data_IF_536010673565
#
_entry.id   IF_536010673565
#
_cell.length_a   1.000
_cell.length_b   1.000
_cell.length_c   1.000
_cell.angle_alpha   90.00
_cell.angle_beta   90.00
_cell.angle_gamma   90.00
#
_symmetry.space_group_name_H-M   'P 1'
#
loop_
_entity.id
_entity.type
_entity.pdbx_description
1 polymer ?
#
# COMPACT_ATOMS: atom_id res chain seq x y z
N UNK A 1 2.39 18.16 43.43
CA UNK A 1 1.35 17.16 42.85
C UNK A 1 2.50 16.78 41.40
N UNK A 2 3.69 16.41 41.55
CA UNK A 2 4.55 16.22 40.34
C UNK A 2 4.34 14.46 39.98
N UNK A 3 3.79 14.40 39.02
CA UNK A 3 3.77 13.03 38.60
C UNK A 3 4.37 12.89 37.26
N UNK A 4 5.44 12.82 36.53
CA UNK A 4 5.90 12.90 35.45
C UNK A 4 5.52 10.87 35.04
N UNK A 5 4.41 11.16 34.25
CA UNK A 5 3.85 9.79 33.20
C UNK A 5 4.95 10.11 32.11
N UNK A 6 5.96 9.30 32.30
CA UNK A 6 7.01 8.73 31.38
C UNK A 6 6.50 8.16 30.37
N UNK A 7 6.19 8.46 29.18
CA UNK A 7 4.73 7.77 28.55
C UNK A 7 6.30 7.86 27.28
N UNK A 8 7.10 6.13 27.33
CA UNK A 8 8.00 5.57 26.31
C UNK A 8 7.91 6.29 24.76
N UNK A 9 6.48 6.55 24.22
CA UNK A 9 6.16 6.52 23.00
C UNK A 9 6.67 7.71 22.13
N UNK A 10 6.65 8.82 22.76
CA UNK A 10 7.22 10.34 22.62
C UNK A 10 8.24 10.41 22.26
N UNK A 11 9.57 9.49 22.51
CA UNK A 11 10.48 9.70 22.55
C UNK A 11 11.18 8.58 21.24
N UNK A 12 10.22 7.93 20.75
CA UNK A 12 10.90 6.89 19.58
C UNK A 12 10.55 6.98 18.34
N UNK A 13 9.79 8.14 17.95
CA UNK A 13 9.67 8.44 16.24
C UNK A 13 10.45 10.20 16.23
N UNK A 14 11.19 10.48 16.96
CA UNK A 14 12.19 11.70 16.44
C UNK A 14 13.29 11.00 16.90
N UNK A 15 14.16 10.97 15.78
CA UNK A 15 15.84 10.71 16.28
C UNK A 15 15.92 12.53 15.23
N UNK A 16 16.67 12.85 16.52
CA UNK A 16 17.35 14.44 15.12
C UNK A 16 18.28 14.70 14.17
N UNK A 17 19.15 13.06 13.98
CA UNK A 17 19.98 13.31 13.10
C UNK A 17 20.15 12.20 12.18
N UNK A 18 19.59 11.98 11.06
CA UNK A 18 19.97 11.20 10.33
C UNK A 18 19.94 11.51 8.98
N UNK A 19 20.85 12.42 7.96
CA UNK A 19 20.67 13.18 6.79
C UNK A 19 19.18 12.46 5.74
N UNK A 20 18.63 13.48 5.48
CA UNK A 20 17.27 13.60 4.68
C UNK A 20 17.07 12.73 3.77
N UNK A 21 17.87 11.09 3.43
CA UNK A 21 17.91 10.42 2.24
C UNK A 21 16.93 9.74 2.40
N UNK A 22 15.96 9.97 1.21
CA UNK A 22 15.13 9.29 0.74
C UNK A 22 14.95 7.92 0.83
N UNK A 23 14.52 6.85 1.26
CA UNK A 23 14.08 5.44 1.63
C UNK A 23 12.56 5.01 1.20
N UNK A 24 12.39 4.37 -0.24
CA UNK A 24 11.19 3.80 -0.30
C UNK A 24 10.65 2.82 0.41
N UNK A 25 9.41 2.65 0.73
CA UNK A 25 8.93 1.60 1.54
C UNK A 25 8.25 0.52 0.36
N UNK A 26 8.31 -0.79 -0.01
CA UNK A 26 7.21 -1.41 -1.17
C UNK A 26 6.74 -2.53 -0.21
N UNK A 27 5.34 -2.37 0.08
CA UNK A 27 4.49 -3.21 0.27
C UNK A 27 3.87 -4.10 -0.62
N UNK A 28 4.57 -5.08 -0.78
CA UNK A 28 4.08 -6.47 -1.62
C UNK A 28 2.40 -7.39 -1.24
N UNK A 29 1.35 -7.53 -2.28
CA UNK A 29 0.06 -7.81 -1.77
C UNK A 29 0.32 -9.59 -2.32
N UNK A 30 -0.36 -9.97 -2.93
CA UNK A 30 -0.59 -11.35 -3.57
C UNK A 30 0.70 -11.11 -5.15
N UNK A 31 1.04 -12.41 -4.55
CA UNK A 31 2.04 -12.31 -6.25
C UNK A 31 3.17 -11.80 -6.11
N UNK A 32 3.51 -10.63 -5.26
CA UNK A 32 4.39 -9.63 -5.06
C UNK A 32 5.42 -10.45 -3.76
N UNK A 33 6.08 -11.21 -3.62
CA UNK A 33 6.45 -11.54 -2.44
C UNK A 33 8.29 -11.16 -2.09
N UNK A 34 9.06 -10.96 -3.64
CA UNK A 34 10.60 -10.28 -3.66
C UNK A 34 10.35 -9.51 -5.04
N UNK A 35 11.63 -8.77 -4.72
CA UNK A 35 12.16 -8.12 -6.03
C UNK A 35 13.16 -8.71 -6.01
N UNK A 36 13.43 -9.01 -7.46
CA UNK A 36 14.71 -9.56 -7.64
C UNK A 36 15.85 -8.48 -8.16
N UNK A 37 15.15 -7.23 -8.58
CA UNK A 37 16.39 -6.04 -8.96
C UNK A 37 17.06 -5.80 -7.61
N UNK A 38 16.52 -6.11 -6.29
CA UNK A 38 16.73 -5.57 -5.11
C UNK A 38 18.25 -5.87 -4.73
N UNK A 39 19.19 -5.21 -4.91
CA UNK A 39 21.05 -5.63 -4.91
C UNK A 39 20.86 -5.16 -3.24
N UNK A 40 22.34 -6.02 -2.82
CA UNK A 40 22.76 -5.84 -0.94
C UNK A 40 22.04 -6.12 -0.70
N UNK A 41 20.88 -7.06 -0.14
CA UNK A 41 19.63 -7.48 0.81
C UNK A 41 20.13 -7.53 1.89
N UNK A 42 19.28 -7.28 3.16
CA UNK A 42 19.83 -7.88 4.47
C UNK A 42 18.19 -7.97 4.60
N UNK A 43 18.03 -9.08 5.30
CA UNK A 43 16.35 -9.47 6.14
C UNK A 43 16.85 -8.66 7.43
N UNK A 44 15.75 -7.80 7.96
CA UNK A 44 15.92 -7.38 8.90
C UNK A 44 14.21 -7.78 9.89
N UNK A 45 15.04 -8.41 11.08
CA UNK A 45 13.73 -9.06 12.05
C UNK A 45 13.66 -7.53 13.17
N UNK A 46 12.34 -7.35 13.04
CA UNK A 46 11.81 -6.07 14.13
C UNK A 46 10.56 -6.38 14.75
N UNK A 47 10.88 -6.33 16.34
CA UNK A 47 9.48 -6.36 16.99
C UNK A 47 9.26 -4.60 17.49
N UNK A 48 7.98 -4.83 17.09
CA UNK A 48 7.57 -3.48 17.65
C UNK A 48 6.51 -3.37 18.70
N UNK A 49 6.24 -2.18 19.03
CA UNK A 49 5.44 -1.65 20.30
C UNK A 49 4.03 -2.50 19.85
N UNK A 50 3.65 -2.82 18.50
CA UNK A 50 2.06 -3.12 18.02
C UNK A 50 2.36 -4.59 17.74
N UNK A 51 3.49 -5.53 17.88
CA UNK A 51 3.69 -6.93 18.00
C UNK A 51 4.33 -6.70 16.85
N UNK A 52 4.81 -8.30 16.31
CA UNK A 52 5.07 -8.90 14.86
C UNK A 52 4.40 -8.53 13.49
N UNK A 53 5.83 -7.88 12.71
CA UNK A 53 5.34 -7.48 11.61
C UNK A 53 4.44 -8.77 10.29
N UNK A 54 4.17 -8.28 9.39
CA UNK A 54 3.72 -9.82 8.77
C UNK A 54 4.97 -10.30 8.43
N UNK A 55 5.91 -10.43 8.08
CA UNK A 55 7.08 -10.72 8.10
C UNK A 55 8.34 -10.25 7.86
N UNK A 56 9.57 -10.44 8.25
CA UNK A 56 10.77 -9.93 8.13
C UNK A 56 10.77 -8.85 7.17
N UNK A 57 11.54 -7.77 7.22
CA UNK A 57 11.57 -6.51 5.93
C UNK A 57 13.02 -6.94 5.40
N UNK A 58 12.67 -6.48 3.86
CA UNK A 58 13.99 -7.38 3.08
C UNK A 58 14.29 -5.40 2.65
N UNK A 59 15.98 -5.01 3.37
CA UNK A 59 16.47 -4.01 2.72
C UNK A 59 17.66 -3.85 1.61
N UNK A 60 17.60 -3.47 0.59
CA UNK A 60 18.95 -3.33 0.07
C UNK A 60 18.83 -1.62 -1.01
N UNK A 61 18.98 -1.53 -1.95
CA UNK A 61 19.17 -0.79 -2.99
C UNK A 61 18.62 -1.64 -4.75
N UNK A 62 17.86 -0.29 -4.93
CA UNK A 62 17.31 -0.59 -6.52
C UNK A 62 18.07 0.98 -7.29
N UNK A 63 18.88 0.68 -8.26
CA UNK A 63 19.38 1.50 -9.02
C UNK A 63 19.77 3.07 -7.78
N UNK A 64 20.77 2.12 -6.73
CA UNK A 64 20.97 3.53 -5.68
C UNK A 64 20.01 3.73 -5.20
N UNK A 65 19.15 3.85 -4.66
CA UNK A 65 17.93 4.31 -4.06
C UNK A 65 17.65 3.04 -2.74
N UNK A 66 18.02 3.35 -1.82
CA UNK A 66 17.60 2.65 -0.39
C UNK A 66 16.31 1.75 -0.67
N UNK A 67 15.55 1.29 -0.27
CA UNK A 67 13.97 0.02 -0.63
C UNK A 67 14.34 -0.53 0.88
N UNK A 68 13.19 -0.75 1.11
CA UNK A 68 12.65 -1.53 2.09
C UNK A 68 11.32 -2.00 1.58
N UNK A 69 11.27 -3.51 1.70
CA UNK A 69 10.48 -4.25 1.04
C UNK A 69 9.37 -5.11 1.85
N UNK A 70 8.59 -5.61 2.28
CA UNK A 70 7.65 -6.10 3.40
C UNK A 70 6.42 -7.17 2.35
N UNK A 71 6.14 -8.44 2.27
CA UNK A 71 5.39 -8.91 2.19
C UNK A 71 4.11 -8.74 3.13
N UNK A 72 2.62 -7.88 2.40
CA UNK A 72 1.81 -7.94 3.16
C UNK A 72 1.02 -8.94 3.71
N UNK A 73 0.95 -9.82 3.40
CA UNK A 73 0.45 -11.21 3.68
C UNK A 73 1.58 -12.12 4.44
N UNK A 74 2.23 -11.77 4.72
CA UNK A 74 3.70 -12.97 5.16
C UNK A 74 3.72 -13.74 4.01
N UNK A 75 5.38 -14.44 4.08
CA UNK A 75 5.95 -15.35 3.09
C UNK A 75 4.66 -16.57 3.02
N UNK A 76 3.97 -16.76 1.84
CA UNK A 76 2.86 -17.82 1.37
C UNK A 76 1.41 -17.38 1.39
N UNK A 77 1.23 -16.21 1.97
CA UNK A 77 0.08 -16.02 2.14
C UNK A 77 -0.66 -16.31 3.30
N UNK A 78 -0.19 -16.25 4.27
CA UNK A 78 -0.36 -16.92 5.78
C UNK A 78 -1.46 -15.81 6.51
N UNK A 79 -1.62 -14.79 6.05
CA UNK A 79 -2.54 -13.72 6.64
C UNK A 79 -3.84 -13.72 6.39
N UNK A 80 -4.84 -13.54 6.78
CA UNK A 80 -6.21 -12.94 6.16
C UNK A 80 -6.07 -11.31 6.11
N UNK A 81 -6.74 -10.59 5.30
CA UNK A 81 -6.75 -9.38 5.73
C UNK A 81 -6.74 -8.62 7.01
N UNK A 82 -8.18 -9.20 7.55
CA UNK A 82 -7.87 -9.06 8.98
C UNK A 82 -6.87 -9.03 9.95
N UNK A 83 -6.62 -10.19 9.88
CA UNK A 83 -5.38 -10.83 10.64
C UNK A 83 -3.83 -9.69 10.36
N UNK A 84 -3.24 -9.08 9.12
CA UNK A 84 -2.46 -7.98 8.83
C UNK A 84 -2.32 -7.17 10.17
N UNK A 85 -1.17 -7.43 10.30
CA UNK A 85 -0.87 -6.55 11.61
C UNK A 85 0.34 -4.65 11.11
N UNK A 86 -1.16 -4.54 10.71
CA UNK A 86 -0.84 -2.96 9.83
C UNK A 86 -0.02 -2.14 10.90
N UNK A 87 -0.51 -1.94 11.98
CA UNK A 87 0.59 -1.10 12.51
C UNK A 87 1.87 -1.41 12.38
N UNK A 88 1.99 -2.92 12.88
CA UNK A 88 3.35 -3.30 13.49
C UNK A 88 4.51 -3.11 12.11
N UNK A 89 3.68 -2.78 10.51
CA UNK A 89 4.12 -2.88 9.46
C UNK A 89 4.78 -1.85 9.05
N UNK A 90 3.44 -0.52 9.56
CA UNK A 90 4.23 0.44 8.81
C UNK A 90 5.25 1.18 10.10
N UNK A 91 4.91 0.95 10.98
CA UNK A 91 5.72 1.76 12.29
C UNK A 91 7.21 0.96 11.96
N UNK A 92 7.24 -0.17 11.64
CA UNK A 92 9.21 -1.17 10.91
C UNK A 92 9.24 -0.15 10.08
N UNK A 93 8.05 -0.21 9.16
CA UNK A 93 9.08 0.89 7.73
C UNK A 93 9.65 1.94 8.33
N UNK A 94 8.47 3.13 8.65
CA UNK A 94 9.06 4.21 9.21
C UNK A 94 10.23 3.74 10.37
N UNK A 95 10.70 2.96 11.32
CA UNK A 95 11.65 2.40 11.98
C UNK A 95 12.92 2.34 11.06
N UNK A 96 12.69 1.87 9.96
CA UNK A 96 14.00 1.59 8.60
C UNK A 96 13.95 2.76 8.08
N UNK A 97 13.37 3.94 8.07
CA UNK A 97 13.95 5.30 7.51
C UNK A 97 12.80 5.21 6.61
N UNK A 98 11.68 5.22 6.29
CA UNK A 98 11.05 5.44 5.06
C UNK A 98 10.27 6.54 4.73
N UNK A 99 10.72 6.82 4.03
CA UNK A 99 9.86 8.44 3.85
C UNK A 99 9.08 8.19 2.75
N UNK A 100 8.90 7.37 1.57
CA UNK A 100 7.83 7.13 0.24
C UNK A 100 7.10 5.76 0.89
N UNK A 101 5.86 5.47 0.69
CA UNK A 101 5.89 4.24 0.96
C UNK A 101 4.59 3.92 -0.63
N UNK A 102 4.83 2.77 -1.08
CA UNK A 102 4.08 2.44 -2.63
C UNK A 102 3.92 1.29 -1.94
N UNK A 103 2.19 1.11 -2.25
CA UNK A 103 1.36 0.16 -1.92
C UNK A 103 1.27 -0.73 -3.00
N UNK A 104 1.43 -2.04 -3.49
CA UNK A 104 0.87 -2.55 -4.45
C UNK A 104 0.10 -4.07 -4.36
N UNK A 105 -1.21 -3.91 -4.84
CA UNK A 105 -2.70 -5.05 -4.59
C UNK A 105 -3.01 -5.48 -5.63
N UNK A 106 -3.81 -6.61 -6.00
CA UNK A 106 -4.98 -7.28 -6.43
C UNK A 106 -6.06 -6.40 -6.28
N UNK A 107 -7.09 -6.14 -7.57
CA UNK A 107 -8.00 -5.75 -6.57
C UNK A 107 -9.42 -6.15 -7.98
N UNK A 108 -10.82 -6.29 -7.59
CA UNK A 108 -11.61 -6.29 -8.93
C UNK A 108 -12.17 -5.11 -9.08
N UNK A 109 -12.01 -4.79 -10.36
CA UNK A 109 -12.68 -3.84 -11.27
C UNK A 109 -14.26 -3.84 -10.81
N UNK A 110 -14.65 -2.22 -10.62
CA UNK A 110 -16.00 -2.24 -10.69
C UNK A 110 -16.46 -0.98 -11.85
N UNK A 111 -15.70 -0.96 -12.74
CA UNK A 111 -15.99 -0.25 -14.01
C UNK A 111 -15.94 -1.00 -15.45
N UNK A 112 -16.59 -0.73 -16.13
CA UNK A 112 -16.61 -1.16 -17.79
C UNK A 112 -15.03 -1.23 -18.25
N UNK A 113 -14.34 0.01 -17.90
CA UNK A 113 -13.21 0.99 -18.65
C UNK A 113 -11.75 0.33 -18.22
N UNK A 114 -12.41 -0.28 -16.92
CA UNK A 114 -10.83 -0.98 -15.99
C UNK A 114 -11.21 -2.50 -16.05
N UNK A 115 -10.54 -2.99 -17.34
CA UNK A 115 -10.17 -4.35 -17.79
C UNK A 115 -9.64 -5.18 -16.92
N UNK A 116 -9.54 -6.19 -16.75
CA UNK A 116 -8.21 -7.38 -16.11
C UNK A 116 -7.43 -6.74 -16.81
N UNK A 117 -5.76 -7.05 -16.22
CA UNK A 117 -4.72 -6.19 -16.85
C UNK A 117 -4.30 -4.81 -17.02
N UNK A 118 -5.23 -4.02 -16.34
CA UNK A 118 -5.38 -2.51 -16.22
C UNK A 118 -4.54 -2.34 -14.73
N UNK A 119 -3.57 -1.20 -14.94
CA UNK A 119 -3.24 -0.57 -13.26
C UNK A 119 -3.85 0.33 -13.37
N UNK A 120 -4.67 0.60 -11.92
CA UNK A 120 -5.27 1.58 -11.29
C UNK A 120 -4.11 2.26 -10.14
N UNK A 121 -4.17 3.92 -10.63
CA UNK A 121 -3.98 4.38 -9.11
C UNK A 121 -4.35 5.68 -8.35
N UNK A 122 -4.87 4.34 -7.21
CA UNK A 122 -6.14 5.25 -6.69
C UNK A 122 -5.71 6.53 -5.98
N UNK A 123 -6.88 7.44 -5.65
CA UNK A 123 -5.85 8.63 -5.16
C UNK A 123 -7.34 9.23 -4.24
N UNK A 124 -8.67 8.15 -3.98
CA UNK A 124 -9.71 8.26 -2.79
C UNK A 124 -9.47 6.88 -2.47
N UNK A 125 -10.05 6.99 -0.83
CA UNK A 125 -10.32 5.47 -0.81
C UNK A 125 -12.13 5.70 0.59
N UNK A 126 -12.69 4.84 0.24
CA UNK A 126 -14.38 4.35 1.22
C UNK A 126 -13.71 2.85 1.88
N UNK A 127 -13.81 3.27 3.07
CA UNK A 127 -13.33 2.44 3.94
C UNK A 127 -14.46 1.63 4.96
N UNK A 128 -14.83 0.64 4.59
CA UNK A 128 -15.78 0.27 5.04
C UNK A 128 -15.48 -1.46 6.10
N UNK A 129 -14.65 -1.41 6.14
CA UNK A 129 -13.61 -2.31 6.96
C UNK A 129 -13.92 -1.87 8.29
N UNK A 130 -14.16 -2.50 9.51
CA UNK A 130 -14.45 -2.74 10.95
C UNK A 130 -13.83 -3.04 12.00
N UNK A 131 -12.94 -4.42 12.13
CA UNK A 131 -12.56 -4.90 12.82
C UNK A 131 -10.57 -4.16 12.85
N UNK A 132 -10.37 -3.44 11.80
CA UNK A 132 -9.06 -3.18 12.19
C UNK A 132 -8.50 -2.12 12.69
N UNK A 133 -7.52 -1.76 13.47
CA UNK A 133 -6.47 -0.93 13.76
C UNK A 133 -5.93 0.35 12.71
N UNK A 134 -6.55 1.27 12.69
CA UNK A 134 -6.33 2.50 11.55
C UNK A 134 -5.37 3.38 12.28
N UNK A 135 -4.89 3.10 13.19
CA UNK A 135 -4.11 4.53 14.26
C UNK A 135 -3.47 3.97 15.08
N UNK A 136 -2.37 4.84 15.17
CA UNK A 136 -1.00 4.70 15.93
C UNK A 136 -1.49 4.99 17.17
N UNK A 137 -2.73 6.00 17.05
CA UNK A 137 -3.13 7.11 18.67
C UNK A 137 -4.20 6.31 19.63
N UNK A 138 -4.07 6.53 20.56
CA UNK A 138 -4.90 5.97 21.83
C UNK A 138 -4.25 5.95 22.73
N UNK A 139 -5.01 5.14 24.51
CA UNK A 139 -4.85 5.22 25.73
C UNK A 139 -4.01 6.02 26.13
N UNK A 140 -4.79 7.23 25.98
CA UNK A 140 -4.66 8.57 26.30
C UNK A 140 -4.23 9.43 25.54
N UNK A 141 -3.95 9.32 24.27
CA UNK A 141 -3.17 10.30 23.59
C UNK A 141 -4.32 10.19 22.44
N UNK A 142 -5.08 11.32 21.51
CA UNK A 142 -5.94 11.50 20.72
C UNK A 142 -5.22 12.26 19.83
N UNK A 143 -4.76 12.24 18.44
CA UNK A 143 -4.68 12.60 17.32
C UNK A 143 -5.66 12.54 15.76
N UNK A 144 -5.45 13.75 14.97
CA UNK A 144 -6.17 13.61 14.10
C UNK A 144 -5.33 14.73 13.04
N UNK A 145 -5.37 13.85 11.91
CA UNK A 145 -4.74 14.28 10.78
C UNK A 145 -5.39 13.97 9.17
N UNK A 146 -5.18 15.14 8.93
CA UNK A 146 -6.29 15.65 7.52
C UNK A 146 -6.13 14.28 5.94
N UNK A 147 -7.18 13.60 6.05
CA UNK A 147 -7.14 12.70 5.32
C UNK A 147 -8.13 13.12 3.76
N UNK A 148 -8.31 14.36 3.98
CA UNK A 148 -8.90 14.38 2.40
C UNK A 148 -8.36 14.30 0.64
N UNK A 149 -7.23 14.43 1.03
CA UNK A 149 -6.26 14.16 0.13
C UNK A 149 -4.94 12.92 0.81
N UNK A 150 -5.75 11.79 0.24
CA UNK A 150 -4.76 10.54 0.93
C UNK A 150 -3.89 9.96 0.49
N UNK A 151 -3.81 10.04 -0.59
CA UNK A 151 -2.32 10.42 -1.57
C UNK A 151 -1.71 11.05 -2.22
N UNK A 152 -0.41 10.59 -2.29
CA UNK A 152 1.12 11.57 -2.48
C UNK A 152 0.85 11.33 -4.01
N UNK A 153 0.51 13.19 -4.52
CA UNK A 153 -0.32 13.30 -6.14
C UNK A 153 1.11 12.64 -6.85
N UNK A 154 2.47 13.55 -5.90
CA UNK A 154 3.53 13.87 -6.56
C UNK A 154 3.98 12.10 -6.66
N UNK A 155 3.97 11.30 -5.75
CA UNK A 155 4.49 10.09 -5.80
C UNK A 155 3.42 9.50 -6.69
N UNK A 156 2.15 9.76 -6.94
CA UNK A 156 1.42 8.66 -7.70
C UNK A 156 2.13 9.37 -9.59
N UNK A 157 1.96 10.44 -9.52
CA UNK A 157 2.19 10.76 -10.96
C UNK A 157 3.53 10.33 -11.29
N UNK A 158 4.57 10.44 -10.54
CA UNK A 158 6.15 9.34 -11.06
C UNK A 158 5.83 7.49 -11.46
N UNK A 159 4.91 7.42 -10.53
CA UNK A 159 4.06 5.63 -10.92
C UNK A 159 3.49 6.06 -12.13
N UNK A 160 2.68 6.98 -12.15
CA UNK A 160 1.75 6.51 -13.35
C UNK A 160 2.64 7.01 -14.95
N UNK A 161 3.38 8.34 -14.62
CA UNK A 161 4.73 8.34 -15.75
C UNK A 161 5.61 7.08 -16.57
N UNK A 162 6.02 6.29 -15.07
CA UNK A 162 6.44 4.98 -15.17
C UNK A 162 5.78 3.56 -15.95
N UNK A 163 4.42 4.07 -15.17
CA UNK A 163 3.47 2.77 -15.88
C UNK A 163 3.50 2.93 -17.58
N UNK A 164 3.37 4.42 -17.95
CA UNK A 164 2.93 4.84 -19.19
C UNK A 164 4.32 4.23 -20.51
N UNK A 165 5.59 4.32 -19.50
CA UNK A 165 6.49 3.80 -20.07
C UNK A 165 6.93 2.33 -20.37
N UNK A 166 6.21 1.63 -19.31
CA UNK A 166 6.76 0.34 -19.29
C UNK A 166 4.95 -0.04 -20.07
N UNK A 167 4.39 0.69 -21.15
CA UNK A 167 3.90 0.41 -21.68
C UNK A 167 2.46 -0.32 -21.06
N UNK A 168 2.45 0.19 -20.21
CA UNK A 168 0.70 -0.40 -19.17
C UNK A 168 -0.36 0.32 -19.45
N UNK A 169 -1.02 -0.06 -19.37
CA UNK A 169 -2.67 0.63 -19.54
C UNK A 169 -2.88 1.45 -17.63
N UNK A 170 -3.16 2.53 -18.27
CA UNK A 170 -3.08 2.72 -16.80
C UNK A 170 -4.59 3.86 -16.79
N UNK A 171 -5.04 3.74 -15.87
CA UNK A 171 -5.91 4.73 -14.94
C UNK A 171 -5.42 5.43 -13.76
N UNK A 172 -5.17 6.93 -14.10
CA UNK A 172 -4.46 7.87 -13.14
C UNK A 172 -5.22 8.35 -11.66
N UNK A 173 -6.50 8.09 -11.64
CA UNK A 173 -7.04 7.82 -10.66
C UNK A 173 -8.36 6.97 -10.25
N UNK A 174 -9.11 7.16 -9.26
CA UNK A 174 -10.20 6.25 -8.57
C UNK A 174 -10.25 6.18 -7.48
N UNK A 175 -11.38 5.84 -6.78
CA UNK A 175 -12.21 5.71 -5.77
C UNK A 175 -11.56 3.78 -5.58
N UNK A 176 -11.05 3.93 -4.43
CA UNK A 176 -10.94 2.32 -3.57
C UNK A 176 -12.14 2.19 -2.89
N UNK A 177 -12.90 0.87 -3.06
CA UNK A 177 -13.59 0.35 -2.11
C UNK A 177 -12.14 -0.66 -1.13
N UNK A 178 -12.04 -0.68 0.26
CA UNK A 178 -11.70 -1.61 0.90
C UNK A 178 -12.38 -2.12 1.65
N UNK A 179 -13.09 -3.23 1.58
CA UNK A 179 -13.89 -4.29 1.98
C UNK A 179 -13.16 -4.99 3.03
N UNK A 180 -13.89 -5.52 4.32
CA UNK A 180 -13.35 -6.08 5.58
C UNK A 180 -12.55 -7.97 4.74
N UNK A 181 -13.38 -8.14 4.06
CA UNK A 181 -13.25 -9.54 3.61
C UNK A 181 -13.11 -10.65 4.77
N UNK A 182 -12.62 -12.11 4.72
CA UNK A 182 -12.00 -12.54 2.94
C UNK A 182 -12.85 -13.35 2.61
N UNK A 183 -14.55 -12.94 2.72
CA UNK A 183 -15.42 -13.00 1.68
C UNK A 183 -15.21 -11.97 0.26
N UNK A 184 -15.83 -12.08 -0.64
CA UNK A 184 -15.40 -11.39 -1.37
C UNK A 184 -17.23 -10.53 -1.51
N UNK A 185 -17.28 -9.73 -2.79
CA UNK A 185 -19.04 -9.03 -2.36
C UNK A 185 -19.68 -9.72 -2.79
N UNK A 186 -20.99 -9.39 -2.18
CA UNK A 186 -21.99 -9.63 -2.98
C UNK A 186 -22.60 -9.07 -3.82
N UNK A 187 -23.42 -9.61 -5.44
CA UNK A 187 -23.64 -8.26 -5.75
C UNK A 187 -24.30 -7.95 -6.01
N UNK A 188 -25.27 -7.60 -4.57
CA UNK A 188 -26.29 -6.31 -4.23
C UNK A 188 -25.07 -5.28 -3.56
N UNK A 189 -23.56 -5.49 -3.01
CA UNK A 189 -22.82 -4.88 -2.70
C UNK A 189 -22.13 -5.20 -3.54
N UNK A 190 -21.56 -4.98 -5.13
CA UNK A 190 -20.77 -4.85 -5.83
C UNK A 190 -22.08 -3.79 -6.27
N UNK A 191 -23.00 -3.88 -7.04
CA UNK A 191 -23.65 -2.95 -7.48
C UNK A 191 -23.99 -1.53 -6.74
N UNK A 192 -24.15 -1.70 -5.38
CA UNK A 192 -24.06 -0.41 -4.28
C UNK A 192 -22.80 0.85 -4.97
N UNK A 193 -21.22 -0.21 -4.56
CA UNK A 193 -20.53 0.15 -4.78
C UNK A 193 -20.39 0.87 -6.18
N UNK A 194 -20.48 0.24 -7.14
CA UNK A 194 -20.72 1.30 -8.55
C UNK A 194 -21.49 2.27 -8.70
N UNK A 195 -22.72 2.23 -7.69
CA UNK A 195 -24.34 3.72 -7.62
C UNK A 195 -23.13 4.90 -7.23
N UNK A 196 -22.20 4.19 -5.91
CA UNK A 196 -21.46 5.37 -5.27
C UNK A 196 -20.06 5.94 -6.42
N UNK A 197 -20.37 5.36 -7.45
CA UNK A 197 -19.05 5.82 -8.68
C UNK A 197 -17.67 5.61 -8.11
N UNK A 198 -17.21 4.11 -7.69
CA UNK A 198 -16.52 3.19 -7.20
C UNK A 198 -15.68 2.81 -8.59
N UNK A 199 -13.89 3.09 -8.38
CA UNK A 199 -13.73 2.40 -9.51
C UNK A 199 -13.20 1.03 -9.34
N UNK A 200 -12.52 0.77 -8.01
CA UNK A 200 -12.12 -0.94 -7.59
C UNK A 200 -12.21 -1.29 -6.39
N UNK A 201 -12.29 -2.17 -6.34
CA UNK A 201 -12.12 -2.83 -4.54
C UNK A 201 -11.40 -3.91 -4.48
N UNK A 202 -10.93 -4.10 -3.07
CA UNK A 202 -9.94 -4.48 -2.62
C UNK A 202 -9.99 -4.94 -0.68
N UNK A 203 -9.12 -5.19 -0.09
CA UNK A 203 -9.11 -5.64 1.04
C UNK A 203 -8.07 -4.77 2.08
N UNK A 204 -6.50 -4.25 1.14
CA UNK A 204 -5.73 -3.83 2.61
C UNK A 204 -5.34 -2.49 2.59
N UNK A 205 -5.75 -1.63 1.84
CA UNK A 205 -4.86 -0.10 0.97
C UNK A 205 -5.25 1.02 2.12
N UNK A 206 -6.50 0.82 2.97
CA UNK A 206 -7.41 2.40 3.61
C UNK A 206 -6.21 2.36 5.15
N UNK A 207 -5.82 0.93 5.45
CA UNK A 207 -5.37 0.90 6.64
C UNK A 207 -3.75 1.07 6.61
N UNK A 208 -3.37 1.40 5.40
CA UNK A 208 -2.05 1.08 5.45
C UNK A 208 -1.73 2.94 4.78
N UNK A 209 -2.65 3.48 3.87
CA UNK A 209 -3.05 4.84 3.46
C UNK A 209 -2.94 5.62 4.53
N UNK A 210 -4.29 5.64 5.99
CA UNK A 210 -4.10 5.83 7.05
C UNK A 210 -3.20 6.01 7.94
N UNK A 211 -2.52 5.14 8.58
CA UNK A 211 -1.14 4.92 9.17
C UNK A 211 -0.10 5.33 8.18
N UNK A 212 0.31 5.31 7.03
CA UNK A 212 1.50 5.77 6.25
C UNK A 212 1.42 7.60 6.96
N UNK A 213 -0.10 8.26 6.45
CA UNK A 213 -0.39 9.59 7.26
C UNK A 213 -0.35 9.99 8.17
N UNK A 214 -0.23 8.84 9.29
CA UNK A 214 -0.11 9.56 10.76
C UNK A 214 1.65 9.22 11.09
N UNK A 215 2.16 8.23 9.88
CA UNK A 215 3.19 7.80 10.10
C UNK A 215 4.18 9.00 9.47
N UNK A 216 3.68 10.50 9.00
CA UNK A 216 4.44 11.62 7.77
C UNK A 216 5.06 11.15 6.78
N UNK A 217 4.53 9.70 5.97
CA UNK A 217 4.85 8.72 4.95
C UNK A 217 4.33 9.18 3.56
N UNK A 218 4.78 9.56 2.80
CA UNK A 218 4.33 9.56 1.22
C UNK A 218 3.73 8.32 0.60
N UNK A 219 2.28 8.38 0.59
CA UNK A 219 1.86 7.42 0.38
C UNK A 219 0.88 7.11 -1.40
N UNK A 220 1.58 6.41 -1.57
CA UNK A 220 1.15 6.00 -3.20
C UNK A 220 0.59 4.33 -3.24
N UNK A 221 -0.66 4.41 -4.05
CA UNK A 221 -0.78 2.34 -4.74
C UNK A 221 -0.69 2.23 -5.85
N UNK A 222 -0.51 1.16 -6.16
CA UNK A 222 -0.82 0.36 -7.87
C UNK A 222 -1.44 -0.79 -6.99
N UNK A 223 -2.82 -0.58 -7.65
CA UNK A 223 -3.67 -1.12 -8.17
C UNK A 223 -4.25 -2.74 -9.42
N UNK A 224 -3.74 -3.50 -8.95
CA UNK A 224 -3.49 -4.60 -10.30
C UNK A 224 -5.32 -4.91 -10.35
N UNK A 225 -5.31 -4.65 -11.83
CA UNK A 225 -6.94 -5.25 -11.78
C UNK A 225 -6.93 -6.59 -12.12
N UNK A 226 -7.32 -7.62 -11.50
CA UNK A 226 -7.08 -8.89 -11.98
C UNK A 226 -8.50 -9.39 -12.52
N UNK A 227 -9.85 -8.83 -12.35
CA UNK A 227 -11.22 -9.53 -12.39
C UNK A 227 -11.75 -8.62 -12.50
N UNK A 228 -13.27 -8.51 -13.33
CA UNK A 228 -14.22 -7.56 -12.65
C UNK A 228 -14.86 -8.24 -11.43
N UNK A 229 -15.29 -7.15 -10.51
CA UNK A 229 -16.01 -8.22 -9.54
C UNK A 229 -17.30 -8.80 -9.84
N UNK A 230 -17.78 -9.29 -8.78
CA UNK A 230 -19.16 -10.05 -9.36
C UNK A 230 -20.35 -9.26 -9.81
N UNK A 231 -20.32 -8.18 -10.21
CA UNK A 231 -21.47 -7.13 -11.28
C UNK A 231 -21.22 -7.77 -12.51
N UNK A 232 -20.18 -8.38 -12.65
CA UNK A 232 -19.96 -7.88 -14.62
C UNK A 232 -20.35 -9.99 -14.85
N UNK A 233 -21.54 -9.85 -16.23
CA UNK A 233 -21.86 -11.09 -16.46
C UNK A 233 -21.02 -11.13 -17.59
N UNK A 234 -19.87 -12.11 -17.47
CA UNK A 234 -18.65 -12.43 -18.27
C UNK A 234 -19.47 -13.86 -18.45
N UNK A 235 -20.28 -14.11 -20.64
CA UNK A 235 -20.74 -15.01 -20.66
C UNK A 235 -19.60 -16.26 -20.44
N UNK A 236 -18.11 -16.02 -20.20
CA UNK A 236 -17.13 -16.76 -20.42
C UNK A 236 -16.84 -17.25 -18.81
N UNK A 237 -16.79 -18.63 -18.28
CA UNK A 237 -16.35 -19.42 -17.16
C UNK A 237 -14.80 -18.66 -16.85
N UNK A 238 -14.81 -17.62 -16.10
CA UNK A 238 -12.89 -17.49 -16.17
C UNK A 238 -12.60 -18.53 -15.47
N UNK A 239 -11.55 -18.95 -15.82
CA UNK A 239 -10.88 -19.79 -15.50
C UNK A 239 -9.93 -19.72 -13.98
N UNK A 240 -9.78 -20.67 -13.44
CA UNK A 240 -8.89 -20.29 -12.35
C UNK A 240 -7.30 -19.92 -12.84
N UNK A 241 -7.01 -20.90 -14.12
CA UNK A 241 -6.12 -20.64 -14.89
C UNK A 241 -5.52 -19.14 -15.57
N UNK A 242 -6.88 -18.63 -15.82
CA UNK A 242 -6.99 -17.29 -16.53
C UNK A 242 -6.68 -16.44 -15.21
N UNK A 243 -7.11 -16.35 -14.55
CA UNK A 243 -7.00 -15.53 -13.14
C UNK A 243 -5.96 -15.68 -12.92
N UNK A 244 -5.03 -16.14 -12.67
CA UNK A 244 -3.51 -16.62 -12.02
C UNK A 244 -2.81 -16.00 -13.51
N UNK A 245 -3.25 -16.39 -14.55
CA UNK A 245 -2.21 -15.74 -15.74
C UNK A 245 -2.46 -14.07 -15.59
N UNK A 246 -3.40 -13.61 -15.58
CA UNK A 246 -3.86 -11.89 -15.47
C UNK A 246 -2.83 -11.90 -13.98
N UNK A 247 -2.79 -12.17 -12.66
CA UNK A 247 -1.97 -11.97 -11.64
C UNK A 247 -0.84 -12.11 -11.86
N UNK A 248 -0.13 -13.20 -12.28
CA UNK A 248 1.25 -13.07 -12.49
C UNK A 248 1.64 -12.32 -13.93
N UNK A 249 1.25 -11.93 -14.93
CA UNK A 249 1.48 -10.80 -15.55
C UNK A 249 1.23 -9.35 -15.53
N UNK A 250 0.38 -8.75 -14.39
CA UNK A 250 0.12 -8.06 -13.65
C UNK A 250 0.89 -7.39 -12.53
N UNK A 251 1.40 -9.02 -11.74
CA UNK A 251 2.61 -8.70 -10.95
C UNK A 251 4.20 -7.84 -11.70
N UNK A 252 4.42 -9.09 -12.38
CA UNK A 252 5.46 -8.88 -13.60
C UNK A 252 5.56 -6.72 -14.07
N UNK A 253 4.11 -6.46 -14.71
CA UNK A 253 3.75 -5.10 -14.65
C UNK A 253 4.41 -4.06 -13.75
N UNK A 254 3.69 -4.48 -12.35
CA UNK A 254 4.18 -3.61 -11.65
C UNK A 254 5.78 -3.61 -10.73
N UNK A 255 5.98 -4.96 -11.25
CA UNK A 255 7.73 -4.91 -10.68
C UNK A 255 8.55 -3.95 -11.86
N UNK A 256 8.05 -3.80 -12.83
CA UNK A 256 8.71 -3.29 -14.11
C UNK A 256 8.20 -1.47 -13.53
N UNK A 257 6.98 -1.14 -13.13
CA UNK A 257 6.41 -0.25 -13.02
C UNK A 257 7.50 0.51 -11.57
N UNK A 258 8.00 -0.34 -10.66
CA UNK A 258 8.39 0.36 -9.52
C UNK A 258 9.99 0.18 -9.98
N UNK A 259 10.50 -1.02 -10.47
CA UNK A 259 11.94 -0.27 -11.22
C UNK A 259 12.01 0.59 -11.71
N UNK A 260 11.35 0.89 -12.47
CA UNK A 260 11.48 2.35 -13.76
C UNK A 260 11.24 3.29 -12.98
N UNK A 261 9.98 3.53 -11.58
CA UNK A 261 9.93 4.35 -11.07
C UNK A 261 11.07 4.63 -9.82
N UNK A 262 11.86 4.18 -9.56
CA UNK A 262 12.79 4.06 -8.66
C UNK A 262 14.10 4.86 -9.80
N UNK A 263 14.01 3.96 -10.93
CA UNK A 263 15.15 4.80 -11.82
C UNK A 263 14.92 6.19 -12.20
N UNK A 264 14.25 6.85 -11.96
CA UNK A 264 13.74 8.07 -12.35
C UNK A 264 13.52 8.94 -11.11
N UNK A 265 13.30 8.45 -9.95
CA UNK A 265 13.18 9.03 -9.20
C UNK A 265 14.30 9.87 -8.77
N UNK A 266 13.70 11.73 -8.37
CA UNK A 266 15.19 12.84 -8.07
C UNK A 266 16.08 12.10 -6.12
N UNK A 267 16.97 11.82 -6.18
CA UNK A 267 17.28 12.05 -5.00
C UNK A 267 16.86 12.91 -3.72
N UNK A 268 16.55 13.93 -4.67
CA UNK A 268 15.73 15.53 -3.58
C UNK A 268 14.02 15.38 -3.70
N UNK A 269 13.74 14.07 -3.95
CA UNK A 269 12.66 13.95 -4.12
C UNK A 269 11.73 14.49 -2.82
N UNK A 270 10.88 15.03 -3.08
CA UNK A 270 9.97 15.91 -2.00
C UNK A 270 9.77 14.97 -0.78
N UNK A 271 9.95 14.80 0.28
CA UNK A 271 9.29 13.74 1.69
C UNK A 271 7.80 14.75 1.88
N UNK A 272 6.59 13.97 2.02
CA UNK A 272 5.32 14.31 2.80
C UNK A 272 5.32 14.24 4.26
N UNK A 273 5.77 16.26 4.59
CA UNK A 273 5.63 16.36 6.07
C UNK A 273 4.42 17.10 6.33
N UNK A 274 3.39 16.41 6.70
CA UNK A 274 2.41 17.06 7.88
C UNK A 274 2.92 18.08 9.15
N UNK A 275 2.36 18.78 8.47
CA UNK A 275 2.77 20.15 9.36
C UNK A 275 1.29 19.27 10.25
N UNK A 276 1.28 19.31 11.37
CA UNK A 276 0.69 18.73 12.40
C UNK A 276 0.13 20.32 12.95
N UNK A 277 -0.59 21.07 12.89
CA UNK A 277 -1.33 22.39 13.18
C UNK A 277 -1.76 21.95 14.50
#
# INVERSE_FOLDING_TARGET
>A
LNGCLNTGIHQTFISPHSQNTMRVGIIGGSGLYHLEELEGTEEIHLETPFGKPSSSFVTGEIHGVPVAFLPRHGIGHVLMPTEIPFRANIWGLKKLGVTHLISVGAVGSLKEEIAPGHMVFPDQFIDLTRHRSSTFFGNGLVGHVQFGDPVCAKLSSRLVEAANKVGATVHERGTYICMEGPAFSSRAESELYRSWGASVIGMTNAQEAKLAREAEMAFASIALATDYDCWHDSEAEVSVEDVVKVMHENVETARRILVKTLQELPSDFPNWRILLG
#
